data_IF_675487181427
#
_entry.id   IF_675487181427
#
_cell.length_a   1.000
_cell.length_b   1.000
_cell.length_c   1.000
_cell.angle_alpha   90.00
_cell.angle_beta   90.00
_cell.angle_gamma   90.00
#
_symmetry.space_group_name_H-M   'P 1'
#
loop_
_entity.id
_entity.type
_entity.pdbx_description
1 polymer ?
#
# COMPACT_ATOMS: atom_id res chain seq x y z
N UNK A 1 -1.73 77.11 60.07
CA UNK A 1 -2.66 77.28 60.63
C UNK A 1 -2.71 75.46 61.66
N UNK A 2 -2.09 75.07 62.57
CA UNK A 2 -2.31 74.13 63.46
C UNK A 2 -3.70 73.95 64.30
N UNK A 3 -4.27 72.72 64.30
CA UNK A 3 -4.94 72.39 65.58
C UNK A 3 -4.93 70.59 65.61
N UNK A 4 -4.55 70.34 66.81
CA UNK A 4 -4.56 69.27 67.61
C UNK A 4 -5.05 68.15 67.46
N UNK A 5 -4.39 67.09 67.67
CA UNK A 5 -3.83 66.18 68.89
C UNK A 5 -5.35 64.90 68.96
N UNK A 6 -4.11 64.37 69.16
CA UNK A 6 -4.91 62.98 70.23
C UNK A 6 -4.36 61.25 69.85
N UNK A 7 -3.85 60.73 70.70
CA UNK A 7 -3.30 59.51 70.61
C UNK A 7 -4.49 58.39 71.36
N UNK A 8 -3.94 57.22 71.62
CA UNK A 8 -3.90 56.25 70.93
C UNK A 8 -4.90 55.58 71.32
N UNK A 9 -4.69 53.61 70.25
CA UNK A 9 -5.44 52.46 71.41
C UNK A 9 -4.96 51.50 70.20
N UNK A 10 -4.22 50.65 71.22
CA UNK A 10 -3.88 49.60 70.33
C UNK A 10 -5.22 48.26 70.92
N UNK A 11 -5.33 47.56 70.65
CA UNK A 11 -5.15 45.72 70.54
C UNK A 11 -6.56 44.79 69.58
N UNK A 12 -5.63 43.62 69.15
CA UNK A 12 -5.90 42.62 68.98
C UNK A 12 -7.49 41.81 68.71
N UNK A 13 -7.25 41.48 67.31
CA UNK A 13 -8.57 40.68 67.95
C UNK A 13 -8.38 39.44 66.02
N UNK A 14 -8.05 38.18 65.87
CA UNK A 14 -8.44 37.35 65.47
C UNK A 14 -8.32 37.20 63.43
N UNK A 15 -7.26 36.18 63.09
CA UNK A 15 -7.37 35.90 61.44
C UNK A 15 -8.41 35.50 61.34
N UNK A 16 -9.42 35.51 60.57
CA UNK A 16 -10.54 34.06 59.51
C UNK A 16 -10.10 33.91 58.22
N UNK A 17 -9.59 33.04 58.12
CA UNK A 17 -9.65 31.78 57.00
C UNK A 17 -10.72 32.30 55.74
N UNK A 18 -9.49 32.75 54.78
CA UNK A 18 -9.55 32.98 53.49
C UNK A 18 -9.67 31.66 53.01
N UNK A 19 -11.48 30.94 53.03
CA UNK A 19 -11.38 30.11 51.84
C UNK A 19 -10.83 29.95 51.15
N UNK A 20 -10.76 28.91 50.81
CA UNK A 20 -9.38 27.56 50.05
C UNK A 20 -10.54 28.00 48.66
N UNK A 21 -10.82 28.98 47.86
CA UNK A 21 -11.17 28.73 46.33
C UNK A 21 -10.22 27.49 45.52
N UNK A 22 -10.13 26.50 45.58
CA UNK A 22 -9.97 25.09 44.81
C UNK A 22 -10.46 25.57 43.24
N UNK A 23 -9.38 26.31 42.60
CA UNK A 23 -9.59 25.78 41.27
C UNK A 23 -9.36 24.85 40.44
N UNK A 24 -9.94 23.81 40.74
CA UNK A 24 -9.79 22.67 40.19
C UNK A 24 -9.66 22.83 38.60
N UNK A 25 -8.59 23.04 38.17
CA UNK A 25 -9.08 23.51 36.74
C UNK A 25 -9.03 21.78 36.12
N UNK A 26 -9.83 21.41 35.74
CA UNK A 26 -10.47 19.92 35.41
C UNK A 26 -9.75 20.24 33.62
N UNK A 27 -8.20 20.38 33.49
CA UNK A 27 -7.81 19.85 32.03
C UNK A 27 -8.34 18.18 31.88
N UNK A 28 -9.68 18.33 31.32
CA UNK A 28 -9.99 17.48 30.31
C UNK A 28 -8.93 17.65 29.34
N UNK A 29 -7.51 16.34 29.21
CA UNK A 29 -6.85 15.63 28.23
C UNK A 29 -7.62 15.13 27.56
N UNK A 30 -8.65 15.59 26.70
CA UNK A 30 -9.30 15.09 25.50
C UNK A 30 -7.65 14.49 24.81
N UNK A 31 -7.46 13.54 25.10
CA UNK A 31 -6.88 12.44 24.38
C UNK A 31 -6.67 12.08 23.16
N UNK A 32 -7.56 12.70 22.25
CA UNK A 32 -7.51 12.55 20.93
C UNK A 32 -6.34 11.05 20.58
N UNK A 33 -7.09 10.05 20.69
CA UNK A 33 -6.16 8.80 20.36
C UNK A 33 -5.78 9.13 18.62
N UNK A 34 -5.03 9.70 18.41
CA UNK A 34 -4.50 9.89 16.88
C UNK A 34 -4.44 8.31 16.94
N UNK A 35 -5.08 8.27 15.54
CA UNK A 35 -5.19 6.99 15.38
C UNK A 35 -3.81 6.87 14.51
N UNK A 36 -3.22 6.15 14.62
CA UNK A 36 -1.73 5.94 14.17
C UNK A 36 -2.07 5.24 12.86
N UNK A 37 -2.17 5.70 11.89
CA UNK A 37 -2.18 4.84 10.39
C UNK A 37 -1.33 3.59 10.79
N UNK A 38 -1.41 2.71 10.32
CA UNK A 38 -0.97 1.41 10.38
C UNK A 38 0.33 1.57 9.48
N UNK A 39 1.63 1.28 9.85
CA UNK A 39 2.53 1.60 9.30
C UNK A 39 2.91 -0.37 8.57
N UNK A 40 3.41 -0.07 7.35
CA UNK A 40 3.69 -1.32 6.48
C UNK A 40 5.44 -0.50 5.79
N UNK A 41 5.69 -2.36 5.79
CA UNK A 41 6.96 -2.04 5.01
C UNK A 41 7.43 -3.62 4.45
N UNK A 42 8.48 -3.74 3.48
CA UNK A 42 9.05 -4.50 2.91
C UNK A 42 9.71 -5.44 4.41
N UNK A 43 9.68 -6.50 3.55
CA UNK A 43 10.47 -7.56 4.94
C UNK A 43 10.97 -8.29 3.64
N UNK A 44 13.04 -8.12 4.30
CA UNK A 44 13.67 -8.83 3.36
C UNK A 44 14.98 -9.25 4.15
N UNK A 45 14.64 -10.77 4.13
CA UNK A 45 16.37 -11.65 4.07
C UNK A 45 17.20 -11.55 2.90
N UNK A 46 18.28 -11.07 3.66
CA UNK A 46 19.70 -11.16 2.97
C UNK A 46 20.17 -12.73 2.54
N UNK A 47 21.54 -12.86 1.16
CA UNK A 47 21.95 -13.84 2.13
C UNK A 47 22.66 -14.35 2.92
N UNK A 48 23.08 -13.32 3.85
CA UNK A 48 23.20 -13.43 4.85
C UNK A 48 22.55 -14.32 5.95
N UNK A 49 21.70 -14.28 5.90
CA UNK A 49 20.45 -14.81 6.63
C UNK A 49 19.92 -13.84 7.44
N UNK A 50 20.16 -12.30 7.54
CA UNK A 50 19.90 -11.51 8.52
C UNK A 50 18.77 -10.62 7.71
N UNK A 51 17.54 -10.17 8.70
CA UNK A 51 16.09 -10.16 8.14
C UNK A 51 16.35 -8.63 8.95
N UNK A 52 15.83 -8.07 7.63
CA UNK A 52 14.95 -6.20 7.74
C UNK A 52 13.86 -5.65 7.62
N UNK A 53 13.14 -4.78 8.24
CA UNK A 53 12.12 -4.30 7.68
C UNK A 53 12.45 -2.91 7.24
N UNK A 54 12.19 -2.30 6.01
CA UNK A 54 12.27 -1.06 5.30
C UNK A 54 10.79 -0.20 5.84
N UNK A 55 10.91 0.70 6.30
CA UNK A 55 9.30 1.13 6.64
C UNK A 55 9.64 2.35 6.74
N UNK A 56 8.61 3.54 6.54
CA UNK A 56 8.53 4.67 6.80
C UNK A 56 8.07 5.19 8.23
N UNK A 57 7.80 4.48 9.03
CA UNK A 57 7.44 4.10 10.38
C UNK A 57 8.80 4.40 10.93
N UNK A 58 8.30 5.01 12.19
CA UNK A 58 9.04 5.07 13.09
C UNK A 58 9.13 4.19 14.32
N UNK A 59 9.65 2.77 14.07
CA UNK A 59 9.13 1.64 15.40
C UNK A 59 9.57 1.80 16.86
N UNK A 60 8.86 1.39 17.43
CA UNK A 60 8.92 1.44 19.03
C UNK A 60 9.55 -0.33 19.43
N UNK A 61 10.91 -0.62 20.61
CA UNK A 61 10.92 -1.78 20.43
C UNK A 61 9.82 -2.79 20.94
N UNK A 62 8.80 -2.53 21.44
CA UNK A 62 7.83 -3.30 21.88
C UNK A 62 6.68 -3.47 20.89
N UNK A 63 7.06 -2.73 19.63
CA UNK A 63 5.89 -2.88 18.59
C UNK A 63 5.84 -4.65 18.17
N UNK A 64 4.33 -4.79 17.68
CA UNK A 64 4.92 -6.27 17.30
C UNK A 64 4.49 -5.55 15.75
N UNK A 65 5.22 -6.83 14.67
CA UNK A 65 5.20 -6.84 13.80
C UNK A 65 4.66 -8.09 12.79
N UNK A 66 4.09 -8.24 12.06
CA UNK A 66 3.33 -9.65 11.18
C UNK A 66 4.00 -9.21 10.35
N UNK A 67 4.81 -9.90 9.23
CA UNK A 67 5.56 -10.66 8.53
C UNK A 67 4.92 -11.68 7.91
N UNK A 68 4.93 -11.50 6.43
CA UNK A 68 4.95 -12.37 5.35
C UNK A 68 6.12 -13.35 5.61
N UNK A 69 6.26 -15.03 5.40
CA UNK A 69 7.97 -15.73 5.49
C UNK A 69 7.64 -16.51 4.23
N UNK A 70 8.73 -17.16 3.66
CA UNK A 70 8.37 -18.42 2.49
C UNK A 70 8.34 -19.06 3.75
N UNK A 71 7.44 -20.68 2.68
CA UNK A 71 6.67 -21.52 2.89
C UNK A 71 6.99 -22.22 1.77
N UNK A 72 7.24 -23.62 1.53
CA UNK A 72 7.21 -24.45 1.25
C UNK A 72 7.23 -23.93 -0.83
N UNK A 73 8.06 -22.85 -1.07
CA UNK A 73 8.22 -22.30 -2.43
C UNK A 73 7.15 -21.12 -2.35
N UNK A 74 6.02 -20.98 -1.70
CA UNK A 74 5.16 -19.93 -1.60
C UNK A 74 5.27 -19.32 -0.64
N UNK A 75 4.29 -18.03 -0.24
CA UNK A 75 4.68 -17.26 0.53
C UNK A 75 3.08 -17.25 0.91
N UNK A 76 3.09 -17.30 2.79
CA UNK A 76 2.40 -17.45 3.88
C UNK A 76 2.59 -16.43 4.50
N UNK A 77 1.18 -16.03 5.21
CA UNK A 77 1.21 -15.11 6.20
C UNK A 77 0.30 -15.62 7.05
N UNK A 78 0.97 -14.94 8.53
CA UNK A 78 1.65 -13.84 9.01
C UNK A 78 2.55 -14.44 10.52
N UNK A 79 3.91 -14.21 10.58
CA UNK A 79 4.38 -14.87 11.88
C UNK A 79 4.69 -13.45 12.82
N UNK A 80 4.76 -13.40 13.50
CA UNK A 80 4.85 -12.18 14.74
C UNK A 80 6.39 -12.15 14.79
N UNK A 81 6.59 -11.23 14.86
CA UNK A 81 8.35 -10.87 14.91
C UNK A 81 8.12 -8.95 15.87
N UNK A 82 9.48 -8.86 15.93
CA UNK A 82 10.01 -7.39 16.84
C UNK A 82 11.13 -7.29 16.01
N UNK A 83 11.06 -5.43 16.08
CA UNK A 83 12.46 -5.25 16.05
C UNK A 83 13.77 -5.25 16.66
N UNK A 84 15.21 -5.74 16.62
CA UNK A 84 16.41 -5.70 17.20
C UNK A 84 16.97 -4.05 17.53
N UNK A 85 16.67 -3.09 16.64
CA UNK A 85 17.28 -2.26 16.71
C UNK A 85 17.24 -1.20 15.31
N UNK A 86 16.70 -0.19 15.46
CA UNK A 86 16.95 0.24 14.13
C UNK A 86 19.27 0.08 13.29
N UNK A 87 19.03 0.52 11.73
CA UNK A 87 20.31 0.44 11.67
C UNK A 87 20.14 1.38 10.42
N UNK A 88 21.56 1.79 11.04
CA UNK A 88 22.11 3.06 9.78
C UNK A 88 22.46 2.27 8.56
N UNK A 89 22.19 2.18 7.74
CA UNK A 89 22.51 1.76 6.16
C UNK A 89 21.64 2.79 5.43
N UNK A 90 22.31 3.20 4.30
CA UNK A 90 21.73 3.24 2.58
C UNK A 90 21.02 2.66 2.12
N UNK A 91 19.14 2.56 2.32
CA UNK A 91 18.41 1.55 1.73
C UNK A 91 18.35 1.43 -0.01
N UNK A 92 17.85 0.47 -0.10
CA UNK A 92 17.90 0.27 -1.63
C UNK A 92 15.82 0.74 -1.99
N UNK A 93 15.09 1.44 -0.74
CA UNK A 93 14.02 0.96 -0.54
C UNK A 93 13.83 2.71 -0.54
N UNK A 94 12.62 3.50 -1.06
CA UNK A 94 12.20 4.77 -1.19
C UNK A 94 10.42 4.75 -0.99
N UNK A 95 10.35 6.12 -0.71
CA UNK A 95 8.81 6.18 -0.63
C UNK A 95 8.21 6.70 -1.64
N UNK A 96 7.39 6.66 -2.41
CA UNK A 96 7.46 7.18 -3.91
C UNK A 96 5.91 7.65 -3.91
N UNK A 97 5.23 8.00 -3.19
CA UNK A 97 4.09 8.76 -2.74
C UNK A 97 4.23 9.81 -1.81
N UNK A 98 4.97 9.50 -1.01
CA UNK A 98 4.87 10.62 0.15
C UNK A 98 6.97 11.56 0.14
N UNK A 99 7.50 10.52 -0.15
CA UNK A 99 9.14 11.09 -0.40
C UNK A 99 9.51 11.01 0.91
N UNK A 100 8.94 10.31 2.09
CA UNK A 100 9.64 10.44 3.26
C UNK A 100 10.95 9.24 3.36
N UNK A 101 11.45 10.04 4.33
CA UNK A 101 12.90 9.26 5.04
C UNK A 101 12.33 7.35 5.49
N UNK A 102 12.93 6.62 4.59
CA UNK A 102 13.23 5.39 4.89
C UNK A 102 13.90 5.25 6.64
N UNK A 103 13.15 4.08 7.27
CA UNK A 103 13.95 3.66 8.45
C UNK A 103 14.33 2.25 7.80
N UNK A 104 15.44 1.73 8.50
CA UNK A 104 15.58 0.31 8.62
C UNK A 104 15.68 -0.31 9.80
N UNK A 105 15.05 -1.68 10.21
CA UNK A 105 15.20 -2.33 11.50
C UNK A 105 15.76 -3.46 11.09
N UNK A 106 16.62 -4.02 11.86
CA UNK A 106 16.92 -5.31 12.11
C UNK A 106 15.90 -6.40 12.83
N UNK A 107 15.35 -7.83 12.32
CA UNK A 107 14.04 -8.13 12.86
C UNK A 107 14.54 -9.27 13.38
N UNK A 108 14.08 -9.57 14.41
CA UNK A 108 13.79 -10.88 15.47
C UNK A 108 13.14 -12.21 14.67
N UNK A 109 13.82 -12.32 13.06
CA UNK A 109 13.37 -13.49 12.66
C UNK A 109 14.68 -13.41 11.97
N UNK A 110 14.39 -15.12 11.19
CA UNK A 110 15.73 -15.64 10.03
C UNK A 110 14.74 -16.30 9.15
N UNK A 111 15.44 -16.51 7.65
CA UNK A 111 14.97 -17.44 6.82
C UNK A 111 15.96 -18.02 5.66
N UNK A 112 15.78 -18.77 5.54
CA UNK A 112 16.78 -20.08 4.99
C UNK A 112 17.05 -19.64 3.33
N UNK A 113 16.52 -18.72 3.56
CA UNK A 113 16.46 -18.33 1.71
C UNK A 113 16.30 -16.72 1.47
N UNK A 114 16.60 -16.00 0.77
CA UNK A 114 17.06 -15.00 0.41
C UNK A 114 15.00 -14.74 0.20
N UNK A 115 14.58 -13.37 0.54
CA UNK A 115 13.19 -13.74 0.50
C UNK A 115 12.86 -11.77 0.73
N UNK A 116 11.43 -11.74 0.06
CA UNK A 116 11.48 -10.03 -0.06
C UNK A 116 9.71 -10.31 0.26
N UNK A 117 9.07 -9.97 0.72
CA UNK A 117 7.57 -10.12 1.32
C UNK A 117 7.32 -8.47 1.80
N UNK A 118 6.05 -8.85 2.60
CA UNK A 118 5.31 -7.75 3.63
C UNK A 118 5.31 -7.80 4.81
N UNK A 119 5.50 -6.61 5.25
CA UNK A 119 5.52 -6.31 6.64
C UNK A 119 4.29 -5.33 7.31
N UNK A 120 3.97 -5.33 8.57
CA UNK A 120 2.69 -4.84 9.10
C UNK A 120 2.89 -4.36 10.34
N UNK A 121 3.07 -3.37 10.61
CA UNK A 121 3.86 -2.55 12.22
C UNK A 121 2.21 -2.54 12.69
N UNK A 122 2.14 -3.09 14.09
CA UNK A 122 1.03 -2.58 15.41
C UNK A 122 0.12 -3.24 15.32
N UNK A 123 -0.27 -3.95 14.19
CA UNK A 123 -1.63 -4.61 14.05
C UNK A 123 -1.12 -5.93 13.19
N UNK A 124 -1.93 -7.07 13.82
CA UNK A 124 -2.17 -8.18 12.89
C UNK A 124 -2.83 -8.06 11.71
N UNK A 125 -2.48 -8.99 10.73
CA UNK A 125 -2.42 -9.17 9.34
C UNK A 125 -2.82 -10.41 8.86
N UNK A 126 -3.52 -10.64 7.92
CA UNK A 126 -4.36 -11.67 7.41
C UNK A 126 -4.05 -11.83 6.07
N UNK A 127 -3.41 -13.50 5.85
CA UNK A 127 -3.17 -13.67 3.93
C UNK A 127 -4.48 -13.37 3.50
N UNK A 128 -4.53 -12.44 2.45
CA UNK A 128 -5.36 -12.32 1.03
C UNK A 128 -4.62 -12.00 -0.15
N UNK A 129 -4.48 -13.58 -0.25
CA UNK A 129 -3.97 -14.10 -1.28
C UNK A 129 -2.38 -14.33 -1.62
N UNK A 130 -1.12 -14.13 -2.43
CA UNK A 130 -0.35 -14.57 -2.27
C UNK A 130 0.58 -13.55 -2.34
N UNK A 131 0.30 -12.28 -3.22
CA UNK A 131 1.10 -10.92 -3.13
C UNK A 131 0.40 -9.78 -2.55
N UNK A 132 -0.83 -10.26 -1.49
CA UNK A 132 -1.29 -9.67 -0.44
C UNK A 132 -1.74 -9.70 1.00
N UNK A 133 -1.41 -8.33 1.62
CA UNK A 133 -2.14 -9.07 3.15
C UNK A 133 -3.04 -7.64 3.23
N UNK A 134 -3.73 -8.49 4.20
CA UNK A 134 -5.47 -7.47 4.59
C UNK A 134 -5.19 -7.33 6.01
N UNK A 135 -5.84 -6.15 6.44
CA UNK A 135 -5.64 -5.71 8.07
C UNK A 135 -7.08 -5.22 8.02
N UNK A 136 -8.40 -5.63 8.29
CA UNK A 136 -9.57 -6.46 8.01
C UNK A 136 -10.68 -5.15 9.16
N UNK A 137 -9.89 -4.85 10.76
CA UNK A 137 -10.51 -3.92 11.12
C UNK A 137 -10.41 -2.38 10.48
N UNK A 138 -9.37 -2.18 9.27
CA UNK A 138 -8.79 -0.81 8.81
C UNK A 138 -9.61 -0.97 7.47
N UNK A 139 -10.08 -1.88 6.84
CA UNK A 139 -10.11 -1.86 5.36
C UNK A 139 -9.42 -1.42 4.76
N UNK A 140 -7.81 -2.04 5.14
CA UNK A 140 -6.86 -2.01 4.46
C UNK A 140 -5.99 -3.16 3.30
N UNK A 141 -5.68 -2.80 2.72
CA UNK A 141 -5.15 -3.79 1.57
C UNK A 141 -3.58 -3.46 1.71
N UNK A 142 -2.49 -4.36 1.97
CA UNK A 142 -1.08 -3.94 1.30
C UNK A 142 -0.86 -5.06 0.15
N UNK A 143 -0.03 -4.71 -1.10
CA UNK A 143 0.33 -5.61 -2.09
C UNK A 143 1.62 -4.91 -2.40
N UNK A 144 2.00 -6.53 -3.20
CA UNK A 144 3.10 -6.30 -3.86
C UNK A 144 3.45 -6.81 -5.23
N UNK A 145 3.93 -5.74 -5.98
CA UNK A 145 4.39 -6.15 -7.66
C UNK A 145 5.62 -6.07 -8.14
N UNK A 146 6.00 -7.05 -8.85
CA UNK A 146 7.42 -6.53 -9.57
C UNK A 146 7.32 -5.56 -11.03
N UNK A 147 8.29 -5.12 -10.73
CA UNK A 147 8.58 -4.43 -11.94
C UNK A 147 9.81 -4.80 -12.86
N UNK A 148 10.40 -4.17 -13.82
CA UNK A 148 11.46 -4.50 -14.47
C UNK A 148 12.63 -4.44 -13.47
N UNK A 149 12.87 -3.50 -12.47
CA UNK A 149 13.76 -3.17 -11.98
C UNK A 149 14.06 -3.29 -10.23
N UNK A 150 12.75 -3.36 -9.57
CA UNK A 150 12.43 -3.42 -8.55
C UNK A 150 10.84 -4.26 -7.94
N UNK A 151 10.65 -4.05 -6.84
CA UNK A 151 9.76 -4.43 -6.20
C UNK A 151 8.98 -3.07 -5.50
N UNK A 152 7.15 -2.90 -6.22
CA UNK A 152 6.56 -2.29 -5.58
C UNK A 152 5.35 -2.63 -4.52
N UNK A 153 5.58 -2.09 -3.48
CA UNK A 153 4.33 -1.95 -2.29
C UNK A 153 3.55 -0.97 -2.06
N UNK A 154 2.29 -1.21 -2.36
CA UNK A 154 1.10 -0.01 -2.40
C UNK A 154 0.51 -0.61 -0.55
N UNK A 155 0.22 0.77 -0.07
CA UNK A 155 -1.22 0.68 0.88
C UNK A 155 -1.91 1.17 0.61
N UNK A 156 -3.11 0.96 0.21
CA UNK A 156 -4.72 0.99 -0.07
C UNK A 156 -5.46 1.07 1.20
N UNK A 157 -6.16 2.53 1.75
CA UNK A 157 -7.51 2.16 2.83
C UNK A 157 -8.69 2.54 1.78
N UNK A 158 -9.39 1.67 2.29
CA UNK A 158 -11.04 1.81 1.64
C UNK A 158 -10.61 2.25 0.24
N UNK A 159 -10.11 1.18 -0.84
CA UNK A 159 -9.41 1.85 -2.06
C UNK A 159 -8.72 2.64 -2.54
N UNK A 160 -8.66 3.42 -1.31
CA UNK A 160 -7.49 4.90 -1.83
C UNK A 160 -6.25 4.33 -1.50
N UNK A 161 -5.10 4.55 -2.46
CA UNK A 161 -3.52 4.62 -2.76
C UNK A 161 -2.89 5.34 -1.42
N UNK A 162 -2.55 5.02 -0.02
CA UNK A 162 -2.61 6.05 0.96
C UNK A 162 -0.64 5.34 1.37
N UNK A 163 -0.05 4.66 0.45
CA UNK A 163 1.50 4.70 0.55
C UNK A 163 1.87 3.43 -0.90
N UNK A 164 2.95 4.50 -0.79
CA UNK A 164 3.64 3.55 -2.14
C UNK A 164 5.33 3.52 -1.51
N UNK A 165 5.89 2.41 -1.12
CA UNK A 165 6.87 1.73 -1.45
C UNK A 165 7.69 1.61 -2.50
N UNK A 166 9.15 1.06 -2.77
CA UNK A 166 9.93 0.91 -4.14
C UNK A 166 11.26 0.74 -3.13
N UNK A 167 11.54 -0.96 -3.82
CA UNK A 167 12.47 -1.66 -3.22
C UNK A 167 13.25 -1.85 -4.77
N UNK A 168 14.25 -1.09 -5.08
CA UNK A 168 15.56 -1.17 -6.09
C UNK A 168 15.92 -2.72 -5.77
N UNK A 169 15.78 -3.74 -6.73
CA UNK A 169 16.93 -4.90 -6.81
C UNK A 169 18.34 -4.92 -7.17
N UNK A 170 18.79 -3.99 -7.85
CA UNK A 170 20.03 -3.90 -8.81
C UNK A 170 20.25 -4.68 -9.75
N UNK A 171 18.97 -5.09 -10.28
CA UNK A 171 19.12 -6.30 -11.31
C UNK A 171 17.87 -5.85 -11.94
N UNK A 172 17.90 -6.20 -13.64
CA UNK A 172 16.33 -6.25 -13.68
C UNK A 172 15.95 -8.16 -13.67
N UNK A 173 14.29 -8.08 -13.90
CA UNK A 173 13.85 -9.16 -13.42
C UNK A 173 12.89 -9.58 -14.23
N UNK A 174 12.81 -10.91 -14.72
CA UNK A 174 12.40 -11.54 -15.56
C UNK A 174 10.70 -11.27 -14.95
N UNK A 175 9.58 -11.19 -16.06
CA UNK A 175 8.33 -10.67 -15.97
C UNK A 175 7.69 -12.53 -15.08
N UNK A 176 7.36 -11.92 -14.09
CA UNK A 176 6.31 -12.81 -12.88
C UNK A 176 4.79 -12.43 -13.46
N UNK A 177 4.20 -13.93 -12.74
CA UNK A 177 2.65 -13.70 -12.66
C UNK A 177 1.85 -12.35 -11.88
N UNK A 178 2.95 -11.96 -10.75
CA UNK A 178 2.85 -10.82 -10.01
C UNK A 178 3.36 -9.37 -10.78
N UNK A 179 3.17 -8.95 -11.36
CA UNK A 179 3.60 -7.88 -12.58
C UNK A 179 3.24 -6.85 -12.09
N UNK A 180 3.91 -5.13 -12.04
CA UNK A 180 3.11 -4.33 -11.51
C UNK A 180 2.20 -3.68 -12.88
N UNK A 181 2.54 -4.41 -13.93
CA UNK A 181 1.42 -4.18 -15.25
C UNK A 181 -0.16 -4.77 -14.84
N UNK A 182 -0.22 -5.71 -14.15
CA UNK A 182 -1.58 -6.45 -13.58
C UNK A 182 -1.87 -6.13 -12.20
N UNK A 183 -1.05 -4.70 -11.76
CA UNK A 183 -1.30 -4.59 -10.09
C UNK A 183 -2.49 -3.48 -9.71
N UNK A 184 -3.10 -3.30 -10.61
CA UNK A 184 -4.18 -1.86 -10.65
C UNK A 184 -5.46 -2.58 -9.92
N UNK A 185 -5.20 -3.59 -9.37
CA UNK A 185 -6.61 -4.92 -9.43
C UNK A 185 -6.93 -4.78 -7.26
N UNK A 186 -7.09 -4.01 -6.31
CA UNK A 186 -7.47 -3.41 -5.43
C UNK A 186 -9.63 -3.90 -5.83
N UNK A 187 -9.56 -5.12 -5.91
CA UNK A 187 -10.82 -5.50 -5.99
C UNK A 187 -11.54 -5.47 -6.95
N UNK A 188 -11.31 -5.27 -8.22
CA UNK A 188 -11.52 -5.23 -9.65
C UNK A 188 -12.40 -6.62 -9.42
N UNK A 189 -13.92 -6.22 -9.78
CA UNK A 189 -14.49 -7.56 -10.15
C UNK A 189 -14.24 -8.58 -11.30
N UNK A 190 -14.04 -9.62 -10.86
CA UNK A 190 -13.87 -10.72 -11.55
C UNK A 190 -13.97 -10.31 -12.80
N UNK A 191 -15.48 -10.29 -13.68
CA UNK A 191 -15.25 -9.61 -15.00
C UNK A 191 -15.05 -8.60 -15.29
N UNK A 192 -14.85 -7.58 -14.88
CA UNK A 192 -13.69 -6.62 -14.89
C UNK A 192 -12.50 -6.87 -15.59
N UNK A 193 -11.62 -7.51 -14.41
CA UNK A 193 -10.35 -7.91 -14.36
C UNK A 193 -10.16 -9.17 -15.70
N UNK A 194 -11.11 -9.94 -15.81
CA UNK A 194 -10.79 -10.76 -17.21
C UNK A 194 -11.43 -9.83 -18.36
N UNK A 195 -12.25 -8.83 -18.42
CA UNK A 195 -12.46 -8.17 -19.42
C UNK A 195 -10.95 -7.31 -19.83
N UNK A 196 -10.21 -6.84 -18.31
CA UNK A 196 -8.99 -6.23 -18.60
C UNK A 196 -7.96 -6.99 -19.31
N UNK A 197 -7.64 -8.07 -18.58
CA UNK A 197 -6.82 -9.06 -19.35
C UNK A 197 -6.72 -9.18 -20.68
N UNK A 198 -8.07 -9.82 -21.48
CA UNK A 198 -8.96 -9.98 -22.66
C UNK A 198 -7.99 -8.63 -23.47
N UNK A 199 -9.25 -7.46 -23.08
CA UNK A 199 -8.50 -5.91 -23.79
C UNK A 199 -7.40 -5.78 -23.94
N UNK A 200 -6.40 -5.73 -22.92
CA UNK A 200 -5.15 -5.63 -23.02
C UNK A 200 -4.31 -6.71 -24.02
N UNK A 201 -4.51 -7.62 -23.87
CA UNK A 201 -4.14 -8.99 -25.47
C UNK A 201 -4.42 -8.14 -26.73
N UNK A 202 -5.41 -8.33 -26.70
CA UNK A 202 -6.07 -7.54 -27.95
C UNK A 202 -5.18 -6.11 -28.43
N UNK A 203 -5.34 -5.02 -27.51
CA UNK A 203 -4.45 -3.70 -27.73
C UNK A 203 -3.02 -4.01 -27.89
N UNK A 204 -2.41 -4.88 -27.22
CA UNK A 204 -0.84 -5.42 -27.75
C UNK A 204 -1.23 -6.11 -28.97
N UNK A 205 -1.88 -6.57 -29.47
CA UNK A 205 -1.74 -7.52 -30.61
C UNK A 205 -2.27 -6.49 -31.86
N UNK A 206 -3.07 -5.91 -31.54
CA UNK A 206 -3.16 -4.93 -32.72
C UNK A 206 -2.30 -3.82 -32.81
N UNK A 207 -2.12 -3.11 -31.89
CA UNK A 207 -0.28 -2.57 -32.27
C UNK A 207 0.50 -3.11 -32.84
N UNK A 208 0.95 -4.23 -32.57
CA UNK A 208 2.20 -4.99 -32.85
C UNK A 208 1.86 -5.94 -34.25
N UNK A 209 1.25 -5.54 -35.61
CA UNK A 209 1.33 -6.18 -36.47
C UNK A 209 2.23 -6.69 -37.34
N UNK A 210 2.32 -7.69 -37.52
CA UNK A 210 4.49 -8.25 -38.03
C UNK A 210 3.68 -7.96 -39.37
N UNK A 211 4.64 -7.02 -39.74
CA UNK A 211 5.04 -7.08 -41.46
C UNK A 211 4.94 -9.07 -42.40
N UNK A 212 4.26 -8.81 -43.50
CA UNK A 212 4.40 -10.39 -44.72
C UNK A 212 6.06 -10.51 -44.50
N UNK A 213 5.61 -11.68 -43.78
CA UNK A 213 7.42 -12.34 -43.91
C UNK A 213 7.61 -13.54 -44.62
N UNK A 214 8.36 -13.47 -46.17
CA UNK A 214 8.62 -14.67 -47.16
C UNK A 214 9.09 -15.69 -46.38
N UNK A 215 9.95 -15.62 -44.92
CA UNK A 215 9.87 -17.26 -44.31
C UNK A 215 8.86 -17.71 -43.64
N UNK A 216 7.93 -16.92 -43.36
CA UNK A 216 6.80 -17.32 -42.74
C UNK A 216 6.33 -16.87 -43.35
N UNK A 217 5.16 -17.48 -44.07
CA UNK A 217 3.91 -16.56 -44.63
C UNK A 217 2.98 -16.68 -43.81
N UNK A 218 3.08 -17.52 -43.32
CA UNK A 218 1.38 -18.22 -42.52
C UNK A 218 1.70 -17.09 -40.43
N UNK A 219 2.46 -16.41 -40.67
CA UNK A 219 3.05 -15.93 -39.19
C UNK A 219 1.52 -14.76 -39.09
N UNK A 220 1.18 -13.76 -40.10
CA UNK A 220 0.51 -12.84 -40.30
C UNK A 220 -1.04 -13.49 -39.73
N UNK A 221 -1.31 -14.52 -40.68
CA UNK A 221 -2.34 -15.13 -40.48
C UNK A 221 -2.78 -15.87 -39.03
N UNK A 222 -1.77 -16.27 -38.15
CA UNK A 222 -1.65 -16.82 -36.67
C UNK A 222 -2.41 -15.26 -36.23
N UNK A 223 -1.53 -14.09 -36.33
CA UNK A 223 -1.42 -13.07 -35.46
C UNK A 223 -2.84 -12.43 -35.74
N UNK A 224 -3.28 -12.15 -37.15
CA UNK A 224 -4.82 -12.40 -37.27
C UNK A 224 -6.06 -12.89 -36.82
N UNK A 225 -5.52 -14.64 -35.85
CA UNK A 225 -6.74 -15.04 -35.75
C UNK A 225 -6.77 -14.94 -34.23
N UNK A 226 -4.90 -14.52 -33.65
CA UNK A 226 -5.07 -14.19 -31.84
C UNK A 226 -5.98 -13.02 -31.92
N UNK A 227 -5.65 -12.41 -32.63
CA UNK A 227 -6.37 -10.45 -32.46
C UNK A 227 -7.74 -11.08 -32.62
N UNK A 228 -8.38 -11.69 -33.47
CA UNK A 228 -9.40 -12.34 -33.44
C UNK A 228 -10.32 -12.85 -32.38
N UNK A 229 -9.47 -13.19 -31.89
CA UNK A 229 -9.52 -14.22 -30.89
C UNK A 229 -10.06 -13.37 -29.29
N UNK A 230 -8.82 -12.22 -29.50
CA UNK A 230 -9.21 -11.62 -27.59
C UNK A 230 -9.67 -10.37 -27.95
N UNK A 231 -9.91 -9.71 -29.33
CA UNK A 231 -11.10 -8.60 -29.62
C UNK A 231 -11.90 -8.64 -29.84
N UNK A 232 -12.85 -9.49 -30.54
CA UNK A 232 -14.03 -9.93 -30.63
C UNK A 232 -14.92 -9.73 -29.17
N UNK A 233 -16.30 -8.95 -29.53
CA UNK A 233 -17.09 -8.86 -28.56
C UNK A 233 -16.44 -7.84 -27.23
N UNK A 234 -15.23 -7.44 -27.27
CA UNK A 234 -14.97 -6.62 -26.39
C UNK A 234 -16.00 -5.07 -26.49
N UNK A 235 -15.92 -4.78 -27.56
CA UNK A 235 -16.97 -3.49 -27.27
C UNK A 235 -18.17 -3.47 -26.75
N UNK A 236 -18.92 -4.30 -27.25
CA UNK A 236 -20.24 -5.20 -26.58
C UNK A 236 -20.07 -5.09 -25.02
N UNK A 237 -18.69 -6.15 -24.47
CA UNK A 237 -18.78 -6.11 -23.27
C UNK A 237 -17.83 -4.57 -22.60
N UNK A 238 -17.55 -4.12 -22.94
CA UNK A 238 -16.59 -2.68 -22.20
C UNK A 238 -18.52 -2.15 -22.11
N UNK A 239 -18.82 -1.60 -23.08
CA UNK A 239 -20.48 -1.05 -22.82
C UNK A 239 -21.08 -1.99 -21.94
N UNK A 240 -21.38 -3.16 -21.34
CA UNK A 240 -22.17 -3.96 -20.60
C UNK A 240 -21.38 -3.34 -19.41
N UNK A 241 -19.64 -3.37 -19.31
CA UNK A 241 -18.99 -3.60 -17.99
C UNK A 241 -19.79 -2.09 -17.05
N UNK A 242 -19.26 -1.12 -18.38
CA UNK A 242 -19.66 0.34 -17.90
C UNK A 242 -21.00 0.68 -17.59
N UNK A 243 -21.92 0.14 -17.99
CA UNK A 243 -23.52 -0.23 -17.74
C UNK A 243 -23.54 -0.67 -16.17
N UNK A 244 -22.89 -2.09 -15.80
CA UNK A 244 -23.18 -2.54 -14.78
C UNK A 244 -22.33 -1.85 -13.30
N UNK A 245 -21.77 -1.34 -14.03
CA UNK A 245 -20.75 -0.55 -12.73
C UNK A 245 -21.08 0.98 -13.08
N UNK A 246 -21.87 1.71 -13.58
CA UNK A 246 -22.04 3.26 -13.36
C UNK A 246 -22.47 3.57 -12.02
N UNK A 247 -22.55 2.95 -10.84
CA UNK A 247 -22.65 3.56 -9.82
C UNK A 247 -21.54 3.66 -8.98
N UNK A 248 -20.60 2.76 -9.86
CA UNK A 248 -18.95 2.12 -8.76
C UNK A 248 -17.71 3.78 -9.89
N UNK A 249 -17.59 4.83 -9.32
CA UNK A 249 -16.72 5.92 -10.02
C UNK A 249 -15.30 5.30 -10.51
N UNK A 250 -15.05 4.72 -9.62
CA UNK A 250 -13.77 4.13 -10.04
C UNK A 250 -13.91 2.80 -10.54
N UNK A 251 -14.42 2.25 -10.72
CA UNK A 251 -14.37 1.16 -11.84
C UNK A 251 -14.87 1.56 -13.16
N UNK A 252 -15.93 2.46 -13.22
CA UNK A 252 -15.99 3.56 -14.57
C UNK A 252 -14.92 4.15 -15.11
N UNK A 253 -13.96 5.00 -14.26
CA UNK A 253 -12.86 5.56 -14.66
C UNK A 253 -11.90 4.65 -15.17
N UNK A 254 -11.90 3.58 -14.71
CA UNK A 254 -10.92 2.51 -15.46
C UNK A 254 -11.31 2.02 -16.28
N UNK A 255 -12.53 1.84 -17.09
CA UNK A 255 -13.17 0.97 -17.76
C UNK A 255 -13.13 2.19 -19.28
N UNK A 256 -12.91 3.79 -18.79
CA UNK A 256 -13.02 4.65 -19.92
C UNK A 256 -11.67 5.32 -20.08
N UNK A 257 -10.83 4.37 -19.84
CA UNK A 257 -9.02 4.07 -20.48
C UNK A 257 -9.34 3.49 -21.75
N UNK A 258 -10.22 2.45 -22.07
CA UNK A 258 -10.24 1.91 -22.96
C UNK A 258 -11.04 2.86 -24.28
N UNK A 259 -10.56 2.33 -25.33
CA UNK A 259 -10.93 2.94 -26.65
C UNK A 259 -12.58 1.81 -26.99
N UNK A 260 -13.47 2.83 -27.29
CA UNK A 260 -14.54 2.60 -27.72
C UNK A 260 -14.38 1.86 -29.17
N UNK A 261 -15.48 1.33 -29.50
CA UNK A 261 -15.79 0.48 -30.66
C UNK A 261 -14.31 0.54 -31.65
N UNK A 262 -13.51 -0.80 -31.13
CA UNK A 262 -11.97 -0.93 -32.10
C UNK A 262 -12.58 -2.12 -32.58
N UNK A 263 -13.80 -2.81 -32.77
CA UNK A 263 -13.91 -3.87 -34.05
C UNK A 263 -14.82 -3.44 -34.95
N UNK A 264 -15.25 -2.16 -35.01
CA UNK A 264 -15.39 -1.43 -36.18
C UNK A 264 -14.72 -1.19 -37.19
N UNK A 265 -13.08 -0.74 -36.60
CA UNK A 265 -11.83 -0.40 -37.03
C UNK A 265 -11.14 -1.01 -37.90
N UNK A 266 -11.33 -2.80 -36.73
CA UNK A 266 -10.54 -3.89 -37.39
C UNK A 266 -11.34 -5.20 -38.26
N UNK A 267 -11.79 -4.43 -39.14
CA UNK A 267 -12.64 -5.44 -39.95
C UNK A 267 -11.88 -5.76 -41.21
N UNK A 268 -11.45 -7.02 -40.91
CA UNK A 268 -10.38 -7.61 -41.04
C UNK A 268 -11.29 -8.70 -42.52
#
# INVERSE_FOLDING_TARGET
MELKSLFPTLHIGQPMDIKHTLFIILTIFSGSAFAQDTGFGFVKNNPDGQTYLYTTQNISSNEVISVQFPQDRTVACCKLTKTTGEKQQQGDAMDLLNESDMHIYGLDIQYTAPFIGIAVVGKNATENGVSAVEIKDQATTISTCLSQEGVHLFSRKNGSLNGHLYLSLGYDAEPTSNSCETENAESVPTDVSGYIKNRDNCDSLRGDIPERDPADPDNLSRVISDINKYCKGTDQKLKQLKEKYSGNESIVKLLSTYEENIEADMSF
#
